data_IF_359026501771
#
_entry.id   IF_359026501771
#
_cell.length_a   1.000
_cell.length_b   1.000
_cell.length_c   1.000
_cell.angle_alpha   90.00
_cell.angle_beta   90.00
_cell.angle_gamma   90.00
#
_symmetry.space_group_name_H-M   'P 1'
#
loop_
_entity.id
_entity.type
_entity.pdbx_description
1 polymer ?
#
# COMPACT_ATOMS: atom_id res chain seq x y z
N UNK A 1 -28.87 1.71 10.47
CA UNK A 1 -28.56 1.81 8.95
C UNK A 1 -27.00 2.08 8.85
N UNK A 2 -26.59 2.83 10.12
CA UNK A 2 -25.21 3.36 10.44
C UNK A 2 -24.22 1.95 10.50
N UNK A 3 -24.66 1.30 11.02
CA UNK A 3 -23.76 -0.40 11.70
C UNK A 3 -22.96 -1.00 10.50
N UNK A 4 -24.47 -0.92 9.20
CA UNK A 4 -24.54 -1.84 8.05
C UNK A 4 -23.80 -0.93 7.11
N UNK A 5 -23.49 0.68 6.76
CA UNK A 5 -22.58 1.57 6.12
C UNK A 5 -20.66 1.37 6.84
N UNK A 6 -20.88 1.53 7.96
CA UNK A 6 -19.76 1.02 9.24
C UNK A 6 -19.17 -0.20 8.21
N UNK A 7 -20.13 -1.67 8.63
CA UNK A 7 -19.63 -2.81 7.71
C UNK A 7 -18.78 -2.65 6.29
N UNK A 8 -19.68 -1.89 5.91
CA UNK A 8 -19.19 -2.37 4.05
C UNK A 8 -17.82 -1.57 4.01
N UNK A 9 -17.94 -0.24 4.93
CA UNK A 9 -16.83 0.46 4.07
C UNK A 9 -15.02 -0.27 5.14
N UNK A 10 -15.45 -1.05 6.12
CA UNK A 10 -14.52 -1.63 6.63
C UNK A 10 -14.21 -2.75 5.87
N UNK A 11 -14.78 -3.38 5.06
CA UNK A 11 -14.88 -4.79 4.53
C UNK A 11 -14.37 -4.18 3.04
N UNK A 12 -14.61 -2.62 1.80
CA UNK A 12 -13.87 -2.38 1.14
C UNK A 12 -12.37 -2.17 1.33
N UNK A 13 -12.49 -1.61 2.85
CA UNK A 13 -10.87 -0.73 3.10
C UNK A 13 -9.90 -2.24 3.11
N UNK A 14 -10.80 -3.23 3.65
CA UNK A 14 -9.37 -4.53 3.85
C UNK A 14 -9.34 -4.95 3.10
N UNK A 15 -10.73 -5.23 1.65
CA UNK A 15 -10.01 -5.80 0.05
C UNK A 15 -8.89 -4.52 0.40
N UNK A 16 -8.81 -3.83 0.05
CA UNK A 16 -7.42 -2.43 -0.50
C UNK A 16 -6.32 -2.59 0.04
N UNK A 17 -6.54 -3.15 1.38
CA UNK A 17 -5.49 -3.24 1.96
C UNK A 17 -4.81 -4.59 1.78
N UNK A 18 -5.62 -5.42 1.01
CA UNK A 18 -5.14 -7.18 0.85
C UNK A 18 -4.28 -6.72 -0.76
N UNK A 19 -5.04 -5.88 -1.14
CA UNK A 19 -4.72 -5.64 -2.66
C UNK A 19 -3.27 -5.45 -2.88
N UNK A 20 -2.98 -4.41 -1.69
CA UNK A 20 -1.82 -3.30 -1.78
C UNK A 20 -0.92 -4.36 -1.06
N UNK A 21 -0.95 -4.99 -0.36
CA UNK A 21 0.01 -6.34 0.38
C UNK A 21 0.45 -7.69 -1.01
N UNK A 22 -0.43 -7.49 -1.70
CA UNK A 22 -0.10 -8.53 -2.93
C UNK A 22 0.76 -8.08 -4.05
N UNK A 23 0.32 -6.31 -4.28
CA UNK A 23 1.18 -5.72 -5.22
C UNK A 23 2.72 -5.59 -4.58
N UNK A 24 2.43 -4.45 -3.46
CA UNK A 24 4.10 -4.57 -2.37
C UNK A 24 4.82 -6.16 -2.22
N UNK A 25 4.15 -7.21 -1.98
CA UNK A 25 4.80 -8.18 -2.27
C UNK A 25 5.93 -8.86 -3.60
N UNK A 26 4.81 -8.87 -4.85
CA UNK A 26 4.92 -8.71 -6.07
C UNK A 26 6.36 -8.10 -6.42
N UNK A 27 6.47 -6.50 -5.76
CA UNK A 27 7.38 -5.46 -6.31
C UNK A 27 8.56 -5.88 -5.70
N UNK A 28 8.23 -6.48 -4.04
CA UNK A 28 9.77 -7.22 -3.02
C UNK A 28 10.52 -8.32 -3.92
N UNK A 29 9.80 -9.40 -4.76
CA UNK A 29 10.23 -10.09 -5.10
C UNK A 29 10.89 -9.90 -6.67
N UNK A 30 9.94 -8.56 -7.25
CA UNK A 30 10.85 -8.03 -8.63
C UNK A 30 11.96 -6.79 -7.96
N UNK A 31 12.48 -6.65 -6.83
CA UNK A 31 13.50 -6.00 -6.63
C UNK A 31 14.73 -7.15 -6.06
N UNK A 32 14.45 -8.31 -5.48
CA UNK A 32 15.04 -9.15 -5.08
C UNK A 32 15.92 -10.18 -6.33
N UNK A 33 14.98 -10.02 -7.32
CA UNK A 33 15.32 -10.57 -8.81
C UNK A 33 16.10 -9.61 -9.57
N UNK A 34 15.86 -8.13 -9.43
CA UNK A 34 16.68 -7.39 -10.17
C UNK A 34 18.18 -7.10 -10.08
N UNK A 35 18.86 -7.10 -11.23
CA UNK A 35 20.10 -6.66 -11.36
C UNK A 35 20.32 -4.91 -11.82
N UNK A 36 19.25 -4.46 -12.58
CA UNK A 36 19.62 -3.17 -13.17
C UNK A 36 19.33 -2.17 -12.03
N UNK A 37 19.96 -1.24 -11.52
CA UNK A 37 20.12 0.16 -10.89
C UNK A 37 18.58 0.84 -11.03
N UNK A 38 18.32 1.31 -12.19
CA UNK A 38 17.31 2.39 -12.21
C UNK A 38 16.03 1.88 -12.38
N UNK A 39 15.61 0.30 -12.82
CA UNK A 39 14.47 0.02 -12.66
C UNK A 39 14.63 -0.88 -11.35
N UNK A 40 15.40 -0.87 -10.64
CA UNK A 40 15.16 -1.46 -9.16
C UNK A 40 14.65 0.31 -8.05
N UNK A 41 15.14 1.36 -8.90
CA UNK A 41 14.92 2.67 -7.96
C UNK A 41 13.64 3.14 -8.32
N UNK A 42 13.25 2.86 -9.68
CA UNK A 42 11.49 3.10 -9.70
C UNK A 42 10.80 1.62 -9.27
N UNK A 43 11.28 0.39 -9.19
CA UNK A 43 9.94 -0.85 -8.00
C UNK A 43 10.43 0.03 -6.55
N UNK A 44 11.64 0.42 -5.97
CA UNK A 44 11.34 0.85 -4.77
C UNK A 44 10.72 2.09 -4.45
N UNK A 45 10.74 3.03 -5.31
CA UNK A 45 9.63 4.00 -5.55
C UNK A 45 8.01 4.41 -5.52
N UNK A 46 7.78 3.18 -6.38
CA UNK A 46 6.59 2.40 -6.00
C UNK A 46 5.98 1.54 -4.90
N UNK A 47 6.83 0.71 -4.86
CA UNK A 47 6.66 -0.36 -3.55
C UNK A 47 6.73 0.77 -2.29
N UNK A 48 7.02 2.23 -1.99
CA UNK A 48 7.05 3.35 -0.82
C UNK A 48 5.59 3.95 -0.94
N UNK A 49 5.21 4.27 -2.43
CA UNK A 49 4.30 4.92 -2.50
C UNK A 49 2.74 4.15 -1.76
N UNK A 50 3.23 2.48 -2.48
CA UNK A 50 1.98 1.79 -1.74
C UNK A 50 1.88 1.66 -0.12
N UNK A 51 3.14 1.42 0.12
CA UNK A 51 3.27 1.35 1.33
C UNK A 51 2.62 2.54 2.53
N UNK A 52 2.38 3.63 1.39
CA UNK A 52 2.22 4.99 2.32
C UNK A 52 0.00 4.39 2.27
N UNK A 53 -0.23 4.43 0.85
CA UNK A 53 -1.52 4.00 0.94
C UNK A 53 -1.82 2.81 1.77
N UNK A 54 -1.10 2.35 2.10
CA UNK A 54 -1.51 0.75 3.18
C UNK A 54 -1.89 1.71 4.33
N UNK A 55 -0.77 2.32 4.85
CA UNK A 55 -0.36 3.28 5.99
C UNK A 55 -1.93 3.39 6.01
N UNK A 56 -2.24 4.60 5.22
CA UNK A 56 -3.36 5.59 5.15
C UNK A 56 -4.75 4.88 5.61
N UNK A 57 -4.94 3.73 4.92
CA UNK A 57 -6.45 2.84 5.23
C UNK A 57 -6.22 2.37 6.41
N UNK A 58 -4.69 1.79 7.06
CA UNK A 58 -4.84 1.16 8.29
C UNK A 58 -5.13 1.61 9.27
N UNK A 59 -4.84 3.40 9.56
CA UNK A 59 -4.82 4.38 10.28
C UNK A 59 -5.53 5.10 9.63
N UNK A 60 -7.06 5.90 9.40
CA UNK A 60 -7.48 6.79 8.66
C UNK A 60 -7.41 7.85 9.51
N UNK A 61 -6.88 8.96 9.82
CA UNK A 61 -6.14 9.53 10.88
C UNK A 61 -5.04 10.26 11.22
N UNK A 62 -4.27 9.07 10.84
CA UNK A 62 -2.80 9.43 11.11
C UNK A 62 -2.39 10.05 9.57
N UNK A 63 -2.64 11.46 9.85
CA UNK A 63 -2.13 11.88 8.63
C UNK A 63 -0.36 11.77 8.23
N UNK A 64 0.35 10.94 8.20
CA UNK A 64 1.91 10.96 7.96
C UNK A 64 2.51 11.96 6.78
N UNK A 65 2.16 12.89 7.14
CA UNK A 65 3.19 13.90 6.31
C UNK A 65 4.60 13.38 6.53
N UNK A 66 4.58 12.80 5.14
CA UNK A 66 6.40 12.52 4.94
C UNK A 66 6.98 13.98 3.66
N UNK A 67 7.20 14.54 3.90
CA UNK A 67 7.74 15.55 3.42
C UNK A 67 9.27 15.29 3.18
N UNK A 68 8.84 15.25 1.69
CA UNK A 68 11.03 15.34 1.22
C UNK A 68 11.09 16.21 0.45
#
# INVERSE_FOLDING_TARGET
>A
LKNYQLGHQEYQRQQRINALDAEISRLDHQLDANLDKDNAKRIRERRKQLARERASLISPGANYYFNF
#
